data_IF_832029744143
#
_entry.id   IF_832029744143
#
_cell.length_a   1.000
_cell.length_b   1.000
_cell.length_c   1.000
_cell.angle_alpha   90.00
_cell.angle_beta   90.00
_cell.angle_gamma   90.00
#
_symmetry.space_group_name_H-M   'P 1'
#
loop_
_entity.id
_entity.type
_entity.pdbx_description
1 polymer ?
#
# COMPACT_ATOMS: atom_id res chain seq x y z
N UNK A 1 -19.28 -17.69 15.46
CA UNK A 1 -18.78 -16.25 14.51
C UNK A 1 -17.10 -16.17 15.27
N UNK A 2 -16.27 -16.74 14.77
CA UNK A 2 -14.66 -17.25 14.48
C UNK A 2 -14.57 -15.37 14.57
N UNK A 3 -14.05 -14.54 15.67
CA UNK A 3 -13.42 -13.51 15.02
C UNK A 3 -12.92 -13.93 14.25
N UNK A 4 -12.80 -13.34 12.92
CA UNK A 4 -11.57 -13.15 11.41
C UNK A 4 -10.53 -12.22 12.22
N UNK A 5 -9.66 -12.22 12.82
CA UNK A 5 -8.48 -11.89 13.52
C UNK A 5 -7.23 -12.05 12.37
N UNK A 6 -7.35 -12.78 11.81
CA UNK A 6 -6.68 -13.20 10.94
C UNK A 6 -6.24 -12.48 9.81
N UNK A 7 -7.84 -12.46 9.40
CA UNK A 7 -7.96 -11.32 8.24
C UNK A 7 -7.83 -10.05 8.28
N UNK A 8 -8.30 -9.60 9.92
CA UNK A 8 -8.27 -8.07 10.28
C UNK A 8 -6.54 -7.84 10.00
N UNK A 9 -5.87 -9.39 11.17
CA UNK A 9 -4.17 -8.59 11.05
C UNK A 9 -3.79 -9.35 9.84
N UNK A 10 -4.07 -9.71 8.87
CA UNK A 10 -2.94 -9.88 7.49
C UNK A 10 -3.91 -8.74 6.48
N UNK A 11 -4.85 -8.01 6.69
CA UNK A 11 -5.07 -6.78 5.67
C UNK A 11 -4.21 -6.00 6.59
N UNK A 12 -4.55 -4.68 7.53
CA UNK A 12 -3.93 -4.53 8.39
C UNK A 12 -2.59 -4.18 8.34
N UNK A 13 -2.05 -5.67 9.26
CA UNK A 13 -0.57 -5.42 8.88
C UNK A 13 0.61 -5.88 7.68
N UNK A 14 -0.44 -6.67 6.75
CA UNK A 14 0.40 -6.55 5.26
C UNK A 14 0.48 -4.94 4.71
N UNK A 15 -0.38 -4.28 4.88
CA UNK A 15 -0.32 -3.00 4.28
C UNK A 15 0.58 -1.85 4.49
N UNK A 16 0.38 -2.21 6.21
CA UNK A 16 0.98 -1.34 7.25
C UNK A 16 3.02 -1.72 6.80
N UNK A 17 2.95 -2.72 6.82
CA UNK A 17 4.27 -3.35 6.37
C UNK A 17 4.44 -3.05 5.21
N UNK A 18 3.80 -2.70 4.27
CA UNK A 18 3.76 -2.70 2.79
C UNK A 18 4.28 -1.31 2.54
N UNK A 19 4.07 -0.23 3.46
CA UNK A 19 4.58 0.94 3.59
C UNK A 19 5.28 1.64 4.74
N UNK A 20 5.66 0.97 5.69
CA UNK A 20 6.93 1.27 6.26
C UNK A 20 8.25 1.96 5.82
N UNK A 21 8.35 1.74 4.43
CA UNK A 21 9.88 2.26 3.87
C UNK A 21 9.12 3.95 3.53
N UNK A 22 7.81 4.24 3.08
CA UNK A 22 7.42 5.35 2.93
C UNK A 22 7.61 5.63 3.97
N UNK A 23 7.04 5.73 5.47
CA UNK A 23 7.70 6.47 6.54
C UNK A 23 9.43 6.37 6.71
N UNK A 24 9.97 5.57 6.86
CA UNK A 24 11.19 5.85 6.85
C UNK A 24 12.31 6.49 5.93
N UNK A 25 11.72 6.82 4.87
CA UNK A 25 12.51 7.14 3.73
C UNK A 25 11.83 8.92 4.08
N UNK A 26 10.83 9.03 4.19
CA UNK A 26 10.31 10.68 5.02
C UNK A 26 11.45 11.08 5.88
N UNK A 27 11.54 10.41 6.90
CA UNK A 27 12.03 10.99 7.73
C UNK A 27 13.73 10.86 7.42
N UNK A 28 13.77 10.33 7.08
CA UNK A 28 15.12 10.51 6.30
C UNK A 28 15.67 11.21 5.38
N UNK A 29 14.35 11.59 4.38
CA UNK A 29 14.48 12.90 3.76
C UNK A 29 14.62 14.50 4.51
N UNK A 30 13.54 14.45 5.60
CA UNK A 30 13.15 15.47 6.71
C UNK A 30 14.67 15.76 7.89
N UNK A 31 15.31 14.65 8.04
CA UNK A 31 16.96 14.37 8.79
C UNK A 31 17.95 15.23 7.52
N UNK A 32 17.72 14.53 6.45
CA UNK A 32 18.64 15.27 5.09
C UNK A 32 18.29 16.68 4.85
N UNK A 33 17.43 17.47 5.76
CA UNK A 33 17.12 18.75 5.03
C UNK A 33 16.07 18.84 3.87
N UNK A 34 15.53 17.95 3.29
CA UNK A 34 14.90 17.91 2.09
C UNK A 34 13.53 17.69 2.50
N UNK A 35 13.18 19.13 3.60
CA UNK A 35 11.85 19.26 4.02
C UNK A 35 10.70 19.03 2.91
N UNK A 36 10.49 19.32 1.23
CA UNK A 36 9.88 18.86 0.49
C UNK A 36 9.21 17.60 0.72
N UNK A 37 10.17 16.45 0.04
CA UNK A 37 10.36 15.59 -0.15
C UNK A 37 9.56 14.81 1.14
N UNK A 38 10.47 15.21 2.27
CA UNK A 38 9.83 14.60 3.51
C UNK A 38 8.90 14.53 4.23
N UNK A 39 8.25 15.63 3.84
CA UNK A 39 6.65 16.62 4.49
C UNK A 39 5.22 15.45 3.08
N UNK A 40 5.57 15.60 1.57
CA UNK A 40 4.93 14.15 0.90
C UNK A 40 5.15 12.74 1.42
N UNK A 41 6.36 12.61 1.62
CA UNK A 41 6.87 11.30 1.99
C UNK A 41 5.37 11.04 3.66
N UNK A 42 5.57 11.80 4.09
CA UNK A 42 5.02 12.16 5.37
C UNK A 42 3.13 11.89 5.34
N UNK A 43 2.70 12.68 3.74
CA UNK A 43 1.18 13.15 3.57
C UNK A 43 0.84 11.66 3.12
N UNK A 44 2.07 11.00 2.36
CA UNK A 44 1.95 10.16 1.82
C UNK A 44 1.35 8.48 2.31
N UNK A 45 2.12 8.89 3.79
CA UNK A 45 2.30 7.78 4.66
C UNK A 45 0.53 7.85 5.41
N UNK A 46 0.54 9.20 5.26
CA UNK A 46 -1.04 9.09 6.42
C UNK A 46 -2.32 8.79 5.52
N UNK A 47 -2.16 9.45 4.12
CA UNK A 47 -2.88 9.11 3.11
C UNK A 47 -3.18 7.42 2.95
N UNK A 48 -2.06 6.26 3.23
CA UNK A 48 -2.03 4.75 3.07
C UNK A 48 -2.94 4.46 4.12
N UNK A 49 -2.60 4.64 5.41
CA UNK A 49 -3.04 4.42 7.06
C UNK A 49 -4.38 4.87 6.73
N UNK A 50 -4.80 5.94 6.09
CA UNK A 50 -6.05 6.33 5.83
C UNK A 50 -6.87 5.40 4.88
N UNK A 51 -6.53 5.40 4.18
CA UNK A 51 -6.69 4.18 2.76
C UNK A 51 -7.06 2.58 3.49
N UNK A 52 -6.42 2.30 3.82
CA UNK A 52 -5.97 1.02 4.92
C UNK A 52 -7.39 1.26 6.06
N UNK A 53 -7.85 2.02 6.51
CA UNK A 53 -8.91 1.43 8.00
C UNK A 53 -10.37 2.17 7.06
N UNK A 54 -10.38 2.66 6.35
CA UNK A 54 -11.25 3.17 5.46
C UNK A 54 -12.06 2.28 4.60
N UNK A 55 -11.03 1.84 3.85
CA UNK A 55 -11.24 0.42 2.56
C UNK A 55 -11.18 -0.72 3.18
N UNK A 56 -11.05 -0.79 4.42
CA UNK A 56 -11.16 -2.12 5.38
C UNK A 56 -12.20 -3.21 4.91
N UNK A 57 -12.02 -4.37 4.41
CA UNK A 57 -12.98 -5.36 4.19
C UNK A 57 -14.37 -5.22 4.62
N UNK A 58 -14.13 -5.33 6.25
CA UNK A 58 -15.20 -5.65 7.55
C UNK A 58 -15.80 -4.28 6.88
N UNK A 59 -15.85 -3.21 6.85
CA UNK A 59 -16.32 -2.22 6.78
C UNK A 59 -16.92 -1.95 5.37
N UNK A 60 -17.25 -2.90 4.32
CA UNK A 60 -17.79 -2.46 3.20
C UNK A 60 -18.00 -4.26 3.01
N UNK A 61 -19.01 -5.08 3.21
CA UNK A 61 -19.17 -6.38 3.44
C UNK A 61 -19.38 -7.07 1.68
N UNK A 62 -20.43 -6.03 1.43
CA UNK A 62 -20.97 -6.49 -0.20
C UNK A 62 -20.02 -6.03 -1.69
N UNK A 63 -18.38 -5.15 -0.94
CA UNK A 63 -18.10 -4.29 -2.06
C UNK A 63 -16.73 -5.64 -2.46
N UNK A 64 -16.29 -5.51 -3.68
CA UNK A 64 -15.31 -6.91 -3.48
C UNK A 64 -13.91 -6.43 -3.36
N UNK A 65 -13.06 -7.15 -2.98
CA UNK A 65 -11.86 -7.02 -2.29
C UNK A 65 -11.10 -6.60 -3.17
N UNK A 66 -11.20 -6.53 -4.54
CA UNK A 66 -10.29 -5.86 -5.46
C UNK A 66 -10.47 -4.42 -5.62
N UNK A 67 -11.97 -3.91 -5.70
CA UNK A 67 -12.64 -2.19 -5.11
C UNK A 67 -11.65 -1.81 -4.46
N UNK A 68 -11.62 -2.63 -3.48
CA UNK A 68 -10.99 -2.31 -1.70
C UNK A 68 -10.02 -1.89 -1.69
N UNK A 69 -8.93 -3.02 -2.30
CA UNK A 69 -7.26 -2.83 -3.08
C UNK A 69 -6.78 -1.60 -3.56
N UNK A 70 -8.15 -1.09 -4.23
CA UNK A 70 -7.31 -0.14 -5.61
C UNK A 70 -6.95 1.22 -4.35
N UNK A 71 -6.91 1.30 -3.76
CA UNK A 71 -7.40 2.59 -2.57
C UNK A 71 -5.55 2.62 -2.06
N UNK A 72 -5.39 1.38 -1.47
CA UNK A 72 -3.89 1.17 -0.76
C UNK A 72 -3.00 0.54 -1.60
N UNK A 73 -3.19 0.49 -3.06
CA UNK A 73 -2.30 0.22 -4.29
C UNK A 73 -1.94 1.17 -4.86
N UNK A 74 -3.12 2.41 -5.12
CA UNK A 74 -2.46 3.77 -6.09
C UNK A 74 -2.26 4.50 -4.98
N UNK A 75 -2.13 4.73 -3.53
CA UNK A 75 -1.14 5.35 -2.86
C UNK A 75 0.10 4.97 -3.06
N UNK A 76 0.59 3.28 -2.99
CA UNK A 76 1.62 2.57 -2.83
C UNK A 76 2.21 2.83 -4.27
N UNK A 77 1.51 3.06 -5.43
CA UNK A 77 2.15 3.38 -6.87
C UNK A 77 2.64 4.76 -6.47
N UNK A 78 1.55 5.81 -6.26
CA UNK A 78 1.92 6.91 -6.02
C UNK A 78 3.10 7.60 -5.04
N UNK A 79 3.38 6.61 -3.89
CA UNK A 79 4.41 6.22 -3.38
C UNK A 79 5.98 6.20 -4.25
N UNK A 80 5.81 5.42 -4.94
CA UNK A 80 6.63 4.48 -5.77
C UNK A 80 7.10 5.96 -6.67
N UNK A 81 5.96 6.71 -7.28
CA UNK A 81 6.61 7.45 -8.06
C UNK A 81 7.41 8.72 -7.58
N UNK A 82 6.65 9.18 -6.43
CA UNK A 82 7.31 10.42 -5.65
C UNK A 82 8.67 9.69 -4.99
N UNK A 83 8.72 8.55 -4.31
CA UNK A 83 10.34 7.81 -4.40
C UNK A 83 11.32 8.05 -5.19
N UNK A 84 11.11 8.30 -6.69
CA UNK A 84 11.75 8.40 -7.80
C UNK A 84 11.93 9.89 -7.97
N UNK A 85 10.89 10.04 -7.73
CA UNK A 85 10.73 11.77 -8.11
C UNK A 85 11.99 12.03 -7.10
N UNK A 86 12.19 11.89 -5.82
CA UNK A 86 12.35 12.23 -4.63
C UNK A 86 14.38 11.94 -4.83
N UNK A 87 14.22 10.84 -5.27
CA UNK A 87 15.94 10.73 -5.44
C UNK A 87 16.66 11.33 -6.82
N UNK A 88 15.53 11.82 -7.70
CA UNK A 88 16.21 12.61 -8.98
C UNK A 88 16.19 11.69 -9.80
N UNK A 89 15.16 10.92 -9.89
CA UNK A 89 14.62 10.19 -11.27
C UNK A 89 15.21 8.82 -11.22
N UNK A 90 15.01 7.51 -12.15
CA UNK A 90 15.28 6.41 -12.31
C UNK A 90 16.20 6.00 -12.50
N UNK A 91 17.31 7.14 -13.40
CA UNK A 91 18.58 6.89 -13.62
C UNK A 91 19.30 7.45 -12.88
N UNK A 92 19.05 8.49 -11.58
CA UNK A 92 19.82 8.35 -10.68
C UNK A 92 19.75 7.35 -9.37
N UNK A 93 18.72 6.59 -9.74
CA UNK A 93 18.71 5.43 -8.74
C UNK A 93 19.12 4.29 -8.87
N UNK A 94 20.06 4.49 -10.13
CA UNK A 94 20.81 2.95 -11.13
C UNK A 94 19.93 1.92 -11.25
N UNK A 95 18.29 2.09 -11.19
CA UNK A 95 17.39 1.07 -10.99
C UNK A 95 16.98 0.41 -12.51
N UNK A 96 17.39 -0.40 -12.92
CA UNK A 96 17.27 -1.27 -14.19
C UNK A 96 15.82 -1.30 -14.14
N UNK A 97 14.75 -1.15 -15.57
CA UNK A 97 13.61 -1.41 -16.26
C UNK A 97 13.07 -2.87 -15.63
N UNK A 98 14.12 -3.97 -15.65
CA UNK A 98 14.06 -5.39 -15.59
C UNK A 98 13.64 -5.24 -13.57
N UNK A 99 14.38 -4.76 -13.18
CA UNK A 99 14.12 -4.25 -11.79
C UNK A 99 13.07 -4.40 -11.08
N UNK A 100 11.97 -3.76 -12.02
CA UNK A 100 10.63 -3.45 -11.78
C UNK A 100 9.65 -4.51 -11.57
N UNK A 101 10.19 -5.67 -12.88
CA UNK A 101 9.58 -7.11 -12.34
C UNK A 101 9.70 -7.39 -11.37
N UNK A 102 10.53 -7.60 -10.31
CA UNK A 102 10.33 -7.77 -9.15
C UNK A 102 9.08 -7.77 -8.38
N UNK A 103 8.77 -7.05 -8.80
CA UNK A 103 7.06 -6.03 -7.90
C UNK A 103 6.45 -7.37 -8.58
N UNK A 104 5.90 -7.72 -9.40
CA UNK A 104 5.08 -8.71 -9.84
C UNK A 104 4.45 -9.74 -8.79
N UNK A 105 5.56 -10.36 -8.06
CA UNK A 105 4.51 -11.24 -6.88
C UNK A 105 3.65 -10.09 -5.72
N UNK A 106 4.06 -9.11 -5.77
CA UNK A 106 3.36 -8.35 -4.70
C UNK A 106 1.70 -7.47 -5.40
N UNK A 107 1.97 -8.52 -6.90
CA UNK A 107 0.33 -8.17 -7.42
C UNK A 107 -0.31 -9.63 -7.70
N UNK A 108 0.50 -10.49 -7.13
CA UNK A 108 -1.04 -12.03 -7.20
C UNK A 108 -1.70 -11.78 -6.16
N UNK A 109 -1.78 -11.62 -4.97
CA UNK A 109 -3.19 -11.17 -4.36
C UNK A 109 -4.28 -10.68 -5.13
N UNK A 110 -3.92 -9.67 -6.27
CA UNK A 110 -5.02 -9.30 -6.96
C UNK A 110 -6.10 -10.24 -7.59
N UNK A 111 -5.15 -11.16 -8.21
CA UNK A 111 -5.58 -12.42 -9.03
C UNK A 111 -6.68 -13.45 -8.49
N UNK A 112 -6.25 -13.72 -6.91
CA UNK A 112 -6.55 -14.49 -6.29
C UNK A 112 -8.16 -14.19 -5.90
N UNK A 113 -7.75 -13.33 -5.27
CA UNK A 113 -8.94 -12.40 -4.46
C UNK A 113 -10.18 -11.41 -4.90
N UNK A 114 -9.67 -11.15 -5.77
CA UNK A 114 -10.08 -9.99 -6.64
C UNK A 114 -12.01 -10.08 -7.08
N UNK A 115 -12.52 -10.87 -6.70
CA UNK A 115 -14.10 -11.25 -7.19
C UNK A 115 -14.54 -11.50 -5.95
N UNK A 116 -13.77 -11.98 -5.17
CA UNK A 116 -14.54 -12.44 -3.61
C UNK A 116 -14.52 -11.21 -3.10
N UNK A 117 -15.94 -11.17 -2.01
CA UNK A 117 -16.37 -10.51 -1.22
C UNK A 117 -16.81 -10.99 0.32
N UNK A 118 -16.28 -9.60 1.73
CA UNK A 118 -16.38 -9.97 2.87
C UNK A 118 -17.67 -10.74 3.03
N UNK A 119 -18.99 -10.65 2.65
CA UNK A 119 -20.19 -11.50 2.48
C UNK A 119 -20.64 -12.62 2.43
N UNK A 120 -20.13 -13.25 1.43
CA UNK A 120 -19.17 -15.02 0.37
C UNK A 120 -19.08 -15.61 1.25
N UNK A 121 -18.50 -15.16 2.68
CA UNK A 121 -17.71 -16.01 3.86
C UNK A 121 -19.01 -16.09 4.96
N UNK A 122 -19.98 -15.07 4.98
CA UNK A 122 -20.94 -15.19 6.07
C UNK A 122 -21.89 -16.18 5.73
N UNK A 123 -22.04 -17.10 4.42
CA UNK A 123 -23.24 -17.61 4.73
C UNK A 123 -22.58 -19.25 3.86
N UNK A 124 -21.46 -19.58 4.73
CA UNK A 124 -20.46 -20.96 4.85
C UNK A 124 -21.17 -21.94 6.25
#
# INVERSE_FOLDING_TARGET
MSERRGEKIGWTGGWLGGFIWVAVLSLIFLYQQKWLEGFMGLFLTCAAVISIIVLAPWRHPSTPYGKLMLGPYGVFFASAIWAVWSYGGIRAMELDWWSLFWFLPLLIPIGTTWKRRWSDFETS
#
